data_IF_235032318644
#
_entry.id   IF_235032318644
#
_cell.length_a   1.000
_cell.length_b   1.000
_cell.length_c   1.000
_cell.angle_alpha   90.00
_cell.angle_beta   90.00
_cell.angle_gamma   90.00
#
_symmetry.space_group_name_H-M   'P 1'
#
loop_
_entity.id
_entity.type
_entity.pdbx_description
1 polymer ?
#
# COMPACT_ATOMS: atom_id res chain seq x y z
N UNK A 1 9.21 -10.08 16.76
CA UNK A 1 7.85 -9.75 16.24
C UNK A 1 8.34 -9.64 14.42
N UNK A 2 7.61 -10.28 13.80
CA UNK A 2 7.60 -10.31 12.21
C UNK A 2 7.49 -8.72 12.02
N UNK A 3 8.22 -8.58 10.61
CA UNK A 3 8.57 -6.84 10.04
C UNK A 3 6.95 -7.02 9.65
N UNK A 4 6.20 -8.00 8.82
CA UNK A 4 5.09 -7.32 8.80
C UNK A 4 3.93 -7.65 9.63
N UNK A 5 4.08 -8.43 10.73
CA UNK A 5 3.15 -7.71 12.35
C UNK A 5 3.38 -6.07 12.68
N UNK A 6 4.81 -6.12 12.57
CA UNK A 6 5.35 -4.03 12.67
C UNK A 6 4.36 -3.69 11.84
N UNK A 7 4.48 -3.61 10.71
CA UNK A 7 3.85 -2.76 9.48
C UNK A 7 2.12 -2.83 9.96
N UNK A 8 2.05 -3.68 10.21
CA UNK A 8 0.35 -4.23 10.25
C UNK A 8 -0.14 -3.37 11.36
N UNK A 9 0.52 -3.55 12.14
CA UNK A 9 -0.21 -3.12 13.34
C UNK A 9 0.37 -1.39 13.64
N UNK A 10 1.36 -0.97 12.72
CA UNK A 10 1.40 0.55 12.84
C UNK A 10 1.00 1.05 11.34
N UNK A 11 -0.03 0.15 10.60
CA UNK A 11 -0.87 0.90 9.65
C UNK A 11 -1.83 1.60 10.70
N UNK A 12 -2.18 2.81 9.73
CA UNK A 12 -3.51 3.81 10.36
C UNK A 12 -4.86 3.49 9.39
N UNK A 13 -5.22 2.62 9.65
CA UNK A 13 -6.10 1.65 8.80
C UNK A 13 -7.58 2.64 9.63
N UNK A 14 -8.38 3.35 9.26
CA UNK A 14 -9.65 4.00 8.86
C UNK A 14 -9.57 5.42 9.08
N UNK A 15 -7.93 5.41 9.93
CA UNK A 15 -7.86 6.89 9.62
C UNK A 15 -7.04 8.10 9.08
N UNK A 16 -7.69 9.29 8.84
CA UNK A 16 -6.85 10.32 7.74
C UNK A 16 -5.51 10.97 8.50
N UNK A 17 -4.12 10.09 8.34
CA UNK A 17 -3.16 10.66 9.01
C UNK A 17 -2.61 12.06 8.49
N UNK A 18 -2.81 12.41 7.31
CA UNK A 18 -2.31 13.43 6.75
C UNK A 18 -4.01 14.57 7.03
N UNK A 19 -4.00 15.14 8.23
CA UNK A 19 -5.15 16.09 8.26
C UNK A 19 -4.45 16.84 9.20
N UNK A 20 -5.19 18.37 8.86
CA UNK A 20 -5.22 19.63 9.87
C UNK A 20 -6.61 20.19 9.99
N UNK A 21 -6.17 20.42 11.31
CA UNK A 21 -7.21 20.89 12.34
C UNK A 21 -8.54 19.86 12.29
N UNK A 22 -8.28 18.89 12.08
CA UNK A 22 -9.24 17.66 11.90
C UNK A 22 -9.80 17.61 10.84
N UNK A 23 -9.23 18.20 9.62
CA UNK A 23 -9.56 18.04 7.97
C UNK A 23 -8.71 17.45 7.51
N UNK A 24 -9.00 16.10 6.63
CA UNK A 24 -8.49 15.53 5.18
C UNK A 24 -7.80 16.44 4.62
N UNK A 25 -6.38 16.22 4.44
CA UNK A 25 -5.65 16.97 3.37
C UNK A 25 -5.65 16.77 2.17
N UNK A 26 -5.62 15.50 1.95
CA UNK A 26 -5.66 14.92 1.03
C UNK A 26 -7.23 13.51 0.56
N UNK A 27 -7.73 13.42 -0.48
CA UNK A 27 -9.24 12.40 -0.47
C UNK A 27 -8.21 10.90 -0.41
N UNK A 28 -7.37 11.00 -1.26
CA UNK A 28 -6.71 9.43 -1.42
C UNK A 28 -6.05 9.44 -0.71
N UNK A 29 -5.22 8.56 0.57
CA UNK A 29 -4.46 8.44 1.79
C UNK A 29 -4.11 7.24 1.39
N UNK A 30 -3.98 6.58 0.98
CA UNK A 30 -3.51 4.87 0.66
C UNK A 30 -2.02 4.51 0.70
N UNK A 31 -1.50 5.35 0.36
CA UNK A 31 0.45 5.93 0.30
C UNK A 31 0.21 6.66 1.31
N UNK A 32 -0.30 7.52 2.10
CA UNK A 32 0.03 7.98 2.97
C UNK A 32 0.27 7.20 4.58
N UNK A 33 -0.81 6.53 4.54
CA UNK A 33 -1.49 5.20 5.45
C UNK A 33 0.04 4.56 5.41
N UNK A 34 0.52 4.00 4.26
CA UNK A 34 1.53 2.94 4.18
C UNK A 34 2.86 3.49 4.43
N UNK A 35 3.41 4.76 4.39
CA UNK A 35 4.29 5.23 4.56
C UNK A 35 4.34 5.67 5.54
N UNK A 36 3.50 6.18 6.59
CA UNK A 36 3.29 5.73 8.26
C UNK A 36 3.66 5.09 8.54
N UNK A 37 3.12 3.66 7.92
CA UNK A 37 3.09 2.20 8.71
C UNK A 37 4.78 2.15 8.12
N UNK A 38 5.61 2.18 7.22
CA UNK A 38 6.70 2.23 7.48
C UNK A 38 7.61 2.72 8.05
N UNK A 39 7.48 4.44 8.38
CA UNK A 39 8.51 5.38 9.38
C UNK A 39 7.86 4.73 11.06
N UNK A 40 6.94 4.28 11.61
CA UNK A 40 6.54 3.43 12.58
C UNK A 40 7.25 2.16 12.69
N UNK A 41 7.70 1.48 11.87
CA UNK A 41 7.92 0.16 11.80
C UNK A 41 9.25 -0.10 11.51
N UNK A 42 10.11 1.34 11.36
CA UNK A 42 11.57 1.47 11.39
C UNK A 42 12.49 1.87 10.27
N UNK A 43 11.22 1.62 9.23
CA UNK A 43 12.08 1.64 7.74
C UNK A 43 11.91 3.05 7.03
N UNK A 44 12.77 3.31 7.07
CA UNK A 44 12.72 5.26 6.47
C UNK A 44 12.73 5.50 4.89
N UNK A 45 11.53 6.37 4.17
CA UNK A 45 11.16 6.26 3.29
C UNK A 45 11.88 7.71 2.84
N UNK A 46 12.03 8.79 3.59
CA UNK A 46 12.28 10.01 2.73
C UNK A 46 13.58 10.43 1.92
N UNK A 47 14.47 9.25 1.89
CA UNK A 47 15.32 8.75 0.57
C UNK A 47 15.19 8.14 -0.53
N UNK A 48 13.42 8.02 -0.73
CA UNK A 48 13.12 7.12 -1.38
C UNK A 48 12.82 8.07 -2.87
N UNK A 49 13.01 8.78 -2.59
CA UNK A 49 12.52 9.80 -4.31
C UNK A 49 11.48 9.90 -4.57
N UNK A 50 10.48 9.38 -3.69
CA UNK A 50 8.87 10.09 -3.46
C UNK A 50 8.13 11.49 -2.82
N UNK A 51 7.00 11.97 -3.82
CA UNK A 51 6.17 13.10 -3.13
C UNK A 51 6.11 13.09 -1.99
N UNK A 52 6.20 13.52 -0.96
CA UNK A 52 5.91 13.81 0.49
C UNK A 52 4.74 15.17 0.58
N UNK A 53 3.70 14.94 1.45
CA UNK A 53 2.90 15.96 1.29
C UNK A 53 3.62 17.23 2.12
N UNK A 54 3.21 18.53 1.51
CA UNK A 54 3.70 19.60 2.14
C UNK A 54 3.01 20.46 3.64
N UNK A 55 1.92 20.09 4.00
CA UNK A 55 1.52 19.77 5.34
C UNK A 55 2.37 19.73 6.70
N UNK A 56 3.42 18.17 6.61
CA UNK A 56 3.76 17.72 7.83
C UNK A 56 4.97 17.56 6.97
N UNK A 57 5.71 17.19 8.39
CA UNK A 57 7.47 17.23 8.42
C UNK A 57 7.65 15.57 7.57
N UNK A 58 8.45 15.61 6.66
CA UNK A 58 8.81 13.83 5.90
C UNK A 58 8.68 13.01 6.89
N UNK A 59 9.43 13.31 8.24
CA UNK A 59 9.74 12.09 8.85
C UNK A 59 8.23 11.17 9.68
N UNK A 60 7.51 12.14 9.23
CA UNK A 60 5.79 11.61 9.75
C UNK A 60 5.52 10.17 8.19
N UNK A 61 6.48 10.40 7.45
CA UNK A 61 5.63 9.11 6.20
C UNK A 61 4.68 9.75 4.87
N UNK A 62 4.36 11.13 5.01
CA UNK A 62 3.22 11.21 4.42
C UNK A 62 3.45 11.13 2.95
N UNK A 63 3.87 10.10 2.46
CA UNK A 63 3.85 9.76 0.78
C UNK A 63 2.75 10.23 0.07
N UNK A 64 2.43 11.02 -0.85
CA UNK A 64 1.32 11.08 -2.05
C UNK A 64 0.80 10.12 -2.96
N UNK A 65 1.52 9.40 -3.56
CA UNK A 65 1.12 9.04 -4.91
C UNK A 65 1.60 7.11 -4.59
N UNK A 66 1.03 5.76 -4.52
CA UNK A 66 0.73 4.60 -4.55
C UNK A 66 1.54 4.17 -5.47
N UNK A 67 1.80 4.30 -6.99
CA UNK A 67 2.46 4.27 -7.92
C UNK A 67 3.80 4.98 -7.84
N UNK A 68 4.38 5.88 -7.38
CA UNK A 68 5.58 6.02 -6.98
C UNK A 68 6.21 5.58 -5.65
N UNK A 69 5.54 5.22 -4.87
CA UNK A 69 5.89 4.17 -3.60
C UNK A 69 5.88 3.02 -3.92
N UNK A 70 5.05 2.36 -4.84
CA UNK A 70 5.15 0.97 -5.46
C UNK A 70 6.44 0.89 -6.07
N UNK A 71 6.96 1.80 -7.04
CA UNK A 71 8.16 1.89 -7.88
C UNK A 71 9.27 2.20 -7.23
N UNK A 72 9.36 3.23 -6.13
CA UNK A 72 10.37 3.02 -4.98
C UNK A 72 10.94 1.94 -4.62
N UNK A 73 10.01 0.95 -3.73
CA UNK A 73 10.04 -0.08 -3.41
C UNK A 73 10.44 -1.33 -4.12
N UNK A 74 10.19 -0.95 -5.11
CA UNK A 74 10.95 -2.19 -6.28
C UNK A 74 12.82 -1.83 -6.57
N UNK A 75 13.32 -0.75 -5.95
CA UNK A 75 14.43 -0.39 -5.92
C UNK A 75 15.14 -0.04 -4.66
N UNK A 76 14.74 -0.48 -3.94
CA UNK A 76 15.24 -0.27 -2.15
C UNK A 76 15.10 -1.69 -1.67
N UNK A 77 15.54 -1.53 -1.15
CA UNK A 77 16.20 -3.78 0.02
C UNK A 77 15.70 -2.78 1.34
N UNK A 78 14.56 -3.58 1.91
CA UNK A 78 13.82 -3.68 3.01
C UNK A 78 14.35 -5.54 3.87
N UNK A 79 14.91 -5.45 4.90
CA UNK A 79 14.93 -6.44 5.48
C UNK A 79 13.92 -7.26 5.71
N UNK A 80 13.76 -8.79 5.71
CA UNK A 80 12.52 -9.04 5.71
C UNK A 80 11.27 -8.99 4.64
N UNK A 81 11.38 -8.57 3.22
CA UNK A 81 10.54 -8.46 2.59
C UNK A 81 11.27 -8.94 1.29
N UNK A 82 10.45 -9.80 0.54
CA UNK A 82 11.22 -10.44 -0.94
C UNK A 82 11.07 -9.42 -1.88
N UNK A 83 11.49 -9.34 -2.99
CA UNK A 83 11.43 -8.50 -4.21
C UNK A 83 10.31 -8.87 -4.93
N UNK A 84 9.82 -7.72 -5.45
CA UNK A 84 8.52 -8.02 -6.57
C UNK A 84 8.16 -9.27 -7.24
N UNK A 85 6.77 -9.38 -7.19
CA UNK A 85 6.58 -10.63 -8.16
C UNK A 85 5.00 -9.49 -8.58
N UNK A 86 4.98 -9.71 -9.83
CA UNK A 86 4.00 -8.80 -10.51
C UNK A 86 3.28 -10.17 -11.89
N UNK A 87 2.16 -9.65 -11.69
CA UNK A 87 0.77 -10.59 -12.18
C UNK A 87 -0.49 -9.56 -12.64
N UNK A 88 -0.88 -10.25 -13.52
CA UNK A 88 -2.17 -9.82 -13.98
C UNK A 88 -3.22 -8.96 -13.15
N UNK A 89 -4.27 -8.51 -12.93
CA UNK A 89 -5.55 -8.84 -12.04
C UNK A 89 -6.12 -9.70 -12.09
N UNK A 90 -6.30 -10.66 -13.14
CA UNK A 90 -7.15 -11.78 -13.24
C UNK A 90 -6.83 -12.95 -12.49
N UNK A 91 -5.25 -13.19 -12.69
CA UNK A 91 -4.79 -14.44 -11.84
C UNK A 91 -3.84 -13.73 -10.06
N UNK A 92 -3.07 -12.52 -10.40
CA UNK A 92 -2.82 -11.81 -8.80
C UNK A 92 -3.58 -11.98 -7.59
N UNK A 93 -4.64 -12.42 -7.42
CA UNK A 93 -5.19 -12.74 -6.36
C UNK A 93 -5.11 -13.91 -5.57
N UNK A 94 -4.91 -14.73 -6.91
CA UNK A 94 -5.07 -16.48 -6.65
C UNK A 94 -3.66 -17.11 -6.40
N UNK A 95 -2.42 -15.70 -6.84
CA UNK A 95 -0.87 -16.44 -6.07
C UNK A 95 -0.64 -15.42 -4.95
N UNK A 96 -1.55 -14.58 -4.14
CA UNK A 96 -1.10 -13.98 -3.51
C UNK A 96 -2.02 -14.63 -2.19
N UNK A 97 -2.70 -15.65 -2.71
CA UNK A 97 -3.92 -15.65 -1.46
C UNK A 97 -3.16 -16.95 -0.20
N UNK A 98 -3.44 -16.69 0.76
CA UNK A 98 -2.70 -17.45 2.53
C UNK A 98 -0.91 -16.80 2.61
N UNK A 99 -0.54 -15.32 1.84
CA UNK A 99 0.28 -15.02 1.87
C UNK A 99 0.35 -13.39 2.34
N UNK A 100 1.64 -13.47 3.16
CA UNK A 100 1.41 -11.90 3.96
C UNK A 100 2.82 -10.82 3.31
N UNK A 101 2.27 -9.49 3.06
CA UNK A 101 2.94 -8.76 2.34
C UNK A 101 2.30 -6.97 1.92
N UNK A 102 3.12 -6.45 1.10
CA UNK A 102 2.14 -5.49 0.23
C UNK A 102 1.96 -5.77 -0.92
N UNK A 103 0.69 -5.05 -1.01
CA UNK A 103 -0.17 -4.93 -2.32
C UNK A 103 -0.57 -4.14 -2.97
N UNK A 104 0.01 -4.02 -4.15
CA UNK A 104 0.10 -2.43 -4.93
C UNK A 104 -0.92 -3.08 -6.44
N UNK A 105 -1.74 -1.96 -6.52
CA UNK A 105 -3.16 -2.46 -7.57
C UNK A 105 -3.20 -1.27 -8.14
N UNK A 106 -2.78 -1.56 -10.08
CA UNK A 106 -2.39 -0.61 -10.68
C UNK A 106 -3.75 -0.82 -11.64
N UNK A 107 -4.31 0.46 -12.08
CA UNK A 107 -5.02 0.67 -13.59
C UNK A 107 -6.56 -0.08 -12.83
N UNK A 108 -6.85 -0.54 -12.23
CA UNK A 108 -8.08 -0.99 -12.26
C UNK A 108 -9.12 0.18 -12.22
N UNK A 109 -9.96 -0.23 -13.35
CA UNK A 109 -11.45 0.17 -13.45
C UNK A 109 -12.20 0.41 -13.05
N UNK A 110 -12.89 2.11 -12.89
CA UNK A 110 -13.89 2.09 -11.72
C UNK A 110 -12.89 2.98 -10.27
N UNK A 111 -12.22 3.05 -10.11
CA UNK A 111 -11.34 3.68 -9.36
C UNK A 111 -10.49 4.96 -9.64
N UNK A 112 -10.49 6.46 -9.06
CA UNK A 112 -9.91 7.37 -9.42
C UNK A 112 -8.48 7.12 -8.76
N UNK A 113 -7.56 6.30 -9.27
CA UNK A 113 -6.20 6.03 -9.03
C UNK A 113 -5.37 4.66 -9.05
N UNK A 114 -4.49 4.54 -8.59
CA UNK A 114 -4.08 3.34 -8.20
C UNK A 114 -4.02 3.01 -6.50
N UNK A 115 -4.09 1.76 -6.20
CA UNK A 115 -3.50 1.45 -4.99
C UNK A 115 -2.63 0.83 -3.91
N UNK A 116 -2.21 1.23 -2.77
CA UNK A 116 -1.35 0.22 -2.07
C UNK A 116 -2.01 0.24 -0.86
N UNK A 117 -1.55 -1.14 -0.31
CA UNK A 117 -2.08 -1.56 1.13
C UNK A 117 -1.41 -2.77 1.54
N UNK A 118 -1.34 -3.18 2.84
CA UNK A 118 -0.94 -4.16 3.66
C UNK A 118 -2.05 -5.70 3.46
N UNK A 119 -1.16 -6.53 2.91
CA UNK A 119 -2.50 -7.81 2.74
C UNK A 119 -1.93 -9.26 3.38
N UNK A 120 -2.98 -9.46 4.25
CA UNK A 120 -2.37 -11.01 5.46
C UNK A 120 -2.83 -11.72 5.15
N UNK A 121 -3.06 -12.44 3.33
CA UNK A 121 -3.31 -13.69 2.88
C UNK A 121 -5.35 -14.17 2.80
N UNK A 122 -5.60 -12.85 3.64
CA UNK A 122 -7.07 -12.81 2.91
C UNK A 122 -7.91 -11.69 2.73
N UNK A 123 -6.97 -10.55 3.19
CA UNK A 123 -8.00 -9.17 3.22
C UNK A 123 -6.52 -8.11 3.16
N UNK A 124 -7.01 -6.93 2.69
CA UNK A 124 -6.10 -5.54 3.20
C UNK A 124 -6.48 -4.96 4.38
N UNK A 125 -5.74 -3.81 4.92
CA UNK A 125 -5.95 -3.50 6.19
C UNK A 125 -7.41 -3.04 6.20
N UNK A 126 -7.53 -2.01 5.07
CA UNK A 126 -9.20 -1.35 4.89
C UNK A 126 -10.54 -2.27 4.95
N UNK A 127 -10.18 -3.55 5.55
CA UNK A 127 -10.98 -4.27 6.11
C UNK A 127 -11.41 -5.32 4.44
N UNK A 128 -10.88 -4.78 3.16
CA UNK A 128 -11.52 -5.18 2.23
C UNK A 128 -10.98 -6.30 1.88
N UNK A 129 -11.93 -7.79 1.40
CA UNK A 129 -11.42 -8.77 0.94
C UNK A 129 -11.30 -8.57 -0.78
N UNK A 130 -10.68 -9.95 -1.33
CA UNK A 130 -10.43 -9.83 -2.64
C UNK A 130 -11.71 -9.69 -3.37
N UNK A 131 -12.85 -10.34 -2.82
CA UNK A 131 -14.20 -9.93 -3.27
C UNK A 131 -14.61 -8.81 -3.15
N UNK A 132 -14.68 -8.10 -2.51
CA UNK A 132 -14.57 -6.70 -2.23
C UNK A 132 -14.25 -5.62 -3.07
N UNK A 133 -12.48 -6.30 -3.34
CA UNK A 133 -12.02 -5.38 -4.25
C UNK A 133 -12.42 -5.63 -5.49
N UNK A 134 -12.64 -6.75 -6.15
CA UNK A 134 -13.48 -7.01 -7.44
C UNK A 134 -14.29 -6.24 -7.76
N UNK A 135 -15.16 -6.34 -6.56
CA UNK A 135 -16.72 -5.47 -6.75
C UNK A 135 -16.43 -3.98 -7.00
N UNK A 136 -15.56 -3.84 -5.57
CA UNK A 136 -15.42 -2.12 -5.92
C UNK A 136 -14.50 -1.51 -7.07
N UNK A 137 -13.39 -2.52 -7.27
CA UNK A 137 -12.57 -1.63 -8.48
C UNK A 137 -12.51 -2.39 -9.52
N UNK A 138 -14.27 -2.68 -10.05
CA UNK A 138 -14.41 -2.97 -11.88
C UNK A 138 -14.59 -4.61 -11.55
N UNK A 139 -14.88 -4.68 -12.92
CA UNK A 139 -15.02 -5.88 -13.33
C UNK A 139 -14.16 -6.51 -14.63
N UNK A 140 -13.78 -5.35 -15.28
CA UNK A 140 -12.40 -5.41 -16.12
C UNK A 140 -11.07 -5.36 -15.36
N UNK A 141 -11.03 -6.20 -14.22
CA UNK A 141 -10.06 -6.42 -13.23
C UNK A 141 -8.59 -6.59 -14.49
N UNK A 142 -9.50 -7.57 -15.92
CA UNK A 142 -7.88 -8.15 -16.83
C UNK A 142 -7.22 -7.47 -16.98
N UNK A 143 -7.13 -6.18 -16.98
CA UNK A 143 -6.52 -5.02 -17.31
C UNK A 143 -5.66 -4.65 -16.32
N UNK A 144 -6.26 -4.56 -15.54
CA UNK A 144 -5.28 -4.42 -13.84
C UNK A 144 -3.78 -5.12 -13.57
N UNK A 145 -3.07 -4.55 -13.08
CA UNK A 145 -1.33 -5.24 -12.63
C UNK A 145 -1.72 -5.22 -10.74
N UNK A 146 -1.22 -6.96 -10.58
CA UNK A 146 -1.06 -6.64 -9.36
C UNK A 146 0.58 -6.59 -9.01
N UNK A 147 1.12 -6.08 -8.25
CA UNK A 147 2.65 -6.10 -7.80
C UNK A 147 2.38 -6.17 -6.17
N UNK A 148 3.33 -7.45 -6.19
CA UNK A 148 3.38 -8.07 -4.55
C UNK A 148 4.55 -7.99 -3.79
N UNK A 149 4.65 -8.05 -2.56
CA UNK A 149 6.03 -7.80 -2.47
C UNK A 149 5.73 -8.90 -0.70
N UNK A 150 6.10 -9.86 -0.61
CA UNK A 150 5.89 -11.02 -0.09
C UNK A 150 7.25 -10.45 1.47
N UNK A 151 6.16 -10.46 3.27
CA UNK A 151 6.94 -9.96 4.14
C UNK A 151 6.67 -10.99 5.36
N UNK A 152 8.11 -11.24 5.35
CA UNK A 152 7.92 -12.02 6.57
C UNK A 152 7.46 -11.52 7.96
#
# INVERSE_FOLDING_TARGET
MSIFHRLWDNHPTGKHPCSSDGKSNFENQCAIRMGVAFMNSGIDIRSWGIRHCWHHDKSEGHALAAEEMANALTRVIVPGMKRVERYTGSDGFSHIKGRKGIAFFKDFYNVTGDHIDLWNGWRLTSTLSPLAVYFRWGSDYTKGKVWFWEVM
#
